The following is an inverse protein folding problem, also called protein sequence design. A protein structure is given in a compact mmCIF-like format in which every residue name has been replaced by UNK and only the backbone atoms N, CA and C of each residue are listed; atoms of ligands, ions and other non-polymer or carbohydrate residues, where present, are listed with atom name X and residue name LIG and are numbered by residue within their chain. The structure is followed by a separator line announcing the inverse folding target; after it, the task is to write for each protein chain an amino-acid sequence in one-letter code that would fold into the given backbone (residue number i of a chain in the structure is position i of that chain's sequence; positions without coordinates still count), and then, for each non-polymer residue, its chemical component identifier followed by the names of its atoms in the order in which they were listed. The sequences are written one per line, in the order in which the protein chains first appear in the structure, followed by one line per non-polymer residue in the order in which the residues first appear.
data_IF_757854626494
#
_entry.id   IF_757854626494
#
_cell.length_a   1.000
_cell.length_b   1.000
_cell.length_c   1.000
_cell.angle_alpha   90.00
_cell.angle_beta   90.00
_cell.angle_gamma   90.00
#
_symmetry.space_group_name_H-M   'P 1'
#
loop_
_entity.id
_entity.type
_entity.pdbx_description
1 polymer ?
#
# COMPACT_ATOMS: atom_id res chain seq x y z
N UNK A 1 -35.36 27.26 10.34
CA UNK A 1 -33.65 27.58 10.84
C UNK A 1 -32.99 25.91 10.38
N UNK A 2 -32.03 26.34 9.46
CA UNK A 2 -31.08 24.65 9.31
C UNK A 2 -30.88 24.28 10.66
N UNK A 3 -30.88 22.69 10.84
CA UNK A 3 -30.39 22.22 12.90
C UNK A 3 -29.12 22.45 12.14
N UNK A 4 -28.31 23.34 13.59
CA UNK A 4 -26.49 23.40 12.99
C UNK A 4 -26.39 22.61 13.65
N UNK A 5 -26.72 21.60 14.90
CA UNK A 5 -26.43 20.92 15.44
C UNK A 5 -26.24 19.39 14.68
N UNK A 6 -26.95 19.22 13.26
CA UNK A 6 -26.97 18.03 12.93
C UNK A 6 -25.96 18.07 11.88
N UNK A 7 -25.34 19.34 11.33
CA UNK A 7 -24.49 19.67 10.47
C UNK A 7 -23.36 19.94 11.02
N UNK A 8 -22.89 20.03 12.35
CA UNK A 8 -21.60 19.84 12.75
C UNK A 8 -21.95 18.61 13.08
N UNK A 9 -22.34 17.75 13.73
CA UNK A 9 -22.35 16.08 13.94
C UNK A 9 -22.20 15.32 12.64
N UNK A 10 -22.29 15.72 11.38
CA UNK A 10 -22.13 15.17 10.33
C UNK A 10 -20.82 15.51 9.59
N UNK A 11 -20.34 16.74 10.05
CA UNK A 11 -19.05 17.52 9.55
C UNK A 11 -17.78 16.70 10.64
N UNK A 12 -18.50 16.67 11.83
CA UNK A 12 -17.47 15.39 13.22
C UNK A 12 -17.33 14.37 12.83
N UNK A 13 -18.24 13.28 12.28
CA UNK A 13 -18.56 12.07 11.85
C UNK A 13 -17.68 11.99 10.67
N UNK A 14 -17.81 13.03 9.19
CA UNK A 14 -16.53 13.11 8.32
C UNK A 14 -15.43 13.22 8.38
N UNK A 15 -15.16 14.10 9.85
CA UNK A 15 -13.54 14.56 10.12
C UNK A 15 -12.88 13.24 10.75
N UNK A 16 -14.03 12.78 11.82
CA UNK A 16 -12.99 11.58 12.17
C UNK A 16 -12.69 10.28 11.47
N UNK A 17 -13.71 10.23 10.57
CA UNK A 17 -13.87 9.20 9.27
C UNK A 17 -12.90 9.44 8.39
N UNK A 18 -12.63 10.76 7.84
CA UNK A 18 -11.03 10.90 7.27
C UNK A 18 -9.64 11.12 8.13
N UNK A 19 -10.02 11.57 9.51
CA UNK A 19 -8.66 11.02 10.13
C UNK A 19 -8.44 9.14 10.54
N UNK A 20 -8.17 8.97 9.44
CA UNK A 20 -7.66 7.67 9.50
C UNK A 20 -6.37 7.57 10.66
N UNK A 21 -6.07 6.67 11.29
CA UNK A 21 -5.36 6.26 12.23
C UNK A 21 -3.87 5.55 11.13
N UNK A 22 -2.56 6.19 11.51
CA UNK A 22 -1.33 5.70 10.68
C UNK A 22 -1.72 4.07 10.68
N UNK A 23 -2.08 3.39 11.77
CA UNK A 23 -2.57 2.18 11.51
C UNK A 23 -3.06 1.56 10.50
N UNK A 24 -4.58 2.16 10.39
CA UNK A 24 -5.35 2.05 9.48
C UNK A 24 -4.55 1.87 7.93
N UNK A 25 -4.28 3.30 7.69
CA UNK A 25 -3.66 3.54 6.23
C UNK A 25 -2.95 2.57 5.93
N UNK A 26 -1.72 1.82 6.70
CA UNK A 26 -0.66 0.93 6.91
C UNK A 26 -1.44 -0.30 6.16
N UNK A 27 -2.36 -0.70 6.93
CA UNK A 27 -3.40 -1.78 7.03
C UNK A 27 -3.82 -1.86 5.97
N UNK A 28 -4.40 -0.53 4.95
CA UNK A 28 -4.92 -0.32 3.78
C UNK A 28 -4.30 -0.62 3.04
N UNK A 29 -2.93 -0.17 2.96
CA UNK A 29 -1.80 0.25 1.85
C UNK A 29 -1.60 -1.11 1.77
N UNK A 30 -1.06 -2.04 2.78
CA UNK A 30 -0.15 -3.06 3.15
C UNK A 30 -0.77 -4.88 3.60
N UNK A 31 -1.67 -4.56 4.22
CA UNK A 31 -2.02 -5.81 4.80
C UNK A 31 -3.49 -6.48 3.82
N UNK A 32 -3.28 -6.19 2.32
CA UNK A 32 -4.41 -6.10 1.75
C UNK A 32 -4.09 -7.43 0.61
N UNK A 33 -4.94 -9.16 0.81
CA UNK A 33 -4.62 -9.63 -0.46
C UNK A 33 -5.09 -9.11 -2.17
N UNK A 34 -3.96 -8.24 -2.83
CA UNK A 34 -4.57 -8.09 -4.14
C UNK A 34 -3.72 -8.62 -5.44
N UNK A 35 -3.34 -9.46 -4.85
CA UNK A 35 -1.67 -10.53 -5.98
C UNK A 35 -3.01 -11.57 -6.53
N UNK A 36 -3.29 -11.28 -8.08
CA UNK A 36 -4.34 -12.25 -8.54
C UNK A 36 -3.47 -13.15 -8.16
N UNK A 37 -4.41 -14.76 -8.32
CA UNK A 37 -4.10 -16.00 -7.92
C UNK A 37 -3.20 -16.93 -9.74
N UNK A 38 -3.36 -15.89 -10.21
CA UNK A 38 -2.68 -16.53 -12.00
C UNK A 38 -1.04 -16.17 -11.78
N UNK A 39 -0.64 -17.66 -12.33
CA UNK A 39 0.69 -17.61 -11.97
C UNK A 39 1.54 -16.94 -12.81
N UNK A 40 1.37 -15.70 -13.12
CA UNK A 40 2.08 -14.92 -13.92
C UNK A 40 3.24 -14.02 -13.05
N UNK A 41 3.32 -14.26 -11.77
CA UNK A 41 4.69 -13.60 -11.23
C UNK A 41 6.12 -14.09 -12.01
N UNK A 42 6.76 -13.22 -11.84
CA UNK A 42 8.53 -13.11 -12.11
C UNK A 42 9.20 -13.43 -10.50
N UNK A 43 10.29 -14.41 -10.05
CA UNK A 43 10.88 -14.74 -9.14
C UNK A 43 12.35 -13.57 -9.01
N UNK A 44 12.24 -12.64 -8.00
CA UNK A 44 13.47 -11.89 -7.26
C UNK A 44 14.10 -12.05 -6.45
N UNK A 45 16.07 -11.86 -6.58
CA UNK A 45 16.04 -12.47 -5.79
C UNK A 45 16.69 -11.48 -4.25
N UNK A 46 15.79 -11.23 -2.64
CA UNK A 46 15.71 -10.65 -2.24
C UNK A 46 16.85 -11.16 -1.20
N UNK A 47 17.87 -10.09 -0.34
CA UNK A 47 18.32 -10.00 1.11
C UNK A 47 17.67 -10.97 2.10
N UNK A 48 18.54 -12.29 2.87
CA UNK A 48 18.16 -13.13 3.70
C UNK A 48 17.37 -11.69 4.45
N UNK A 49 18.00 -10.99 5.00
CA UNK A 49 17.58 -10.39 6.25
C UNK A 49 15.89 -9.61 6.29
N UNK A 50 16.57 -9.31 4.53
CA UNK A 50 14.84 -8.78 4.39
C UNK A 50 13.89 -9.48 4.01
N UNK A 51 14.21 -10.88 3.27
CA UNK A 51 13.26 -11.88 2.85
C UNK A 51 12.52 -12.48 4.51
N UNK A 52 13.49 -12.42 5.50
CA UNK A 52 12.88 -13.03 7.23
C UNK A 52 12.06 -12.20 7.42
N UNK A 53 12.37 -10.48 7.64
CA UNK A 53 11.45 -9.98 8.13
C UNK A 53 10.50 -9.06 7.62
N UNK A 54 10.35 -10.00 6.10
CA UNK A 54 8.70 -9.77 5.16
C UNK A 54 7.96 -10.67 5.36
N UNK A 55 8.41 -11.77 5.40
CA UNK A 55 7.82 -13.10 6.07
C UNK A 55 7.43 -12.88 7.39
N UNK A 56 8.22 -12.65 8.38
CA UNK A 56 7.39 -12.69 9.65
C UNK A 56 6.44 -11.43 9.75
N UNK A 57 6.13 -10.36 9.18
CA UNK A 57 5.33 -9.81 8.82
C UNK A 57 4.00 -10.22 8.57
N UNK A 58 4.18 -10.81 7.51
CA UNK A 58 2.99 -11.92 6.98
C UNK A 58 2.63 -12.97 7.87
N UNK A 59 3.21 -13.66 8.44
CA UNK A 59 3.34 -14.68 9.30
C UNK A 59 1.94 -14.63 10.54
N UNK A 60 2.56 -12.92 11.39
CA UNK A 60 2.19 -12.42 12.68
C UNK A 60 0.73 -11.54 11.89
N UNK A 61 0.46 -11.25 10.36
CA UNK A 61 -0.72 -10.61 9.54
C UNK A 61 -1.98 -12.04 9.78
N UNK A 62 -2.35 -12.66 10.68
CA UNK A 62 -3.18 -14.13 10.58
C UNK A 62 -4.42 -13.51 10.24
N UNK A 63 -4.74 -12.57 10.66
CA UNK A 63 -6.59 -11.96 10.45
C UNK A 63 -6.48 -11.43 9.16
N UNK A 64 -5.45 -11.02 8.37
CA UNK A 64 -5.49 -10.52 6.90
C UNK A 64 -5.35 -11.38 5.85
N UNK A 65 -4.78 -12.38 6.39
CA UNK A 65 -4.76 -14.03 5.11
C UNK A 65 -3.72 -13.63 3.85
N UNK A 66 -3.13 -12.44 4.48
CA UNK A 66 -2.16 -11.88 3.52
C UNK A 66 -0.90 -12.73 3.10
N UNK A 67 -0.20 -12.61 1.51
CA UNK A 67 0.65 -13.81 1.20
C UNK A 67 1.93 -12.95 1.16
N UNK A 68 2.72 -13.81 1.51
CA UNK A 68 4.31 -12.83 0.97
C UNK A 68 4.46 -12.39 -0.24
N UNK A 69 3.78 -12.82 -1.51
CA UNK A 69 3.84 -12.10 -2.52
C UNK A 69 3.14 -10.91 -2.63
N UNK A 70 1.83 -11.06 -2.59
CA UNK A 70 0.81 -9.88 -2.30
C UNK A 70 1.64 -8.39 -1.12
N UNK A 71 2.12 -8.86 -0.14
CA UNK A 71 2.72 -8.01 0.75
C UNK A 71 4.08 -7.27 -0.03
N UNK A 72 4.58 -7.61 -0.91
CA UNK A 72 6.05 -7.20 -1.54
C UNK A 72 5.41 -6.61 -2.44
N UNK A 73 4.21 -6.81 -3.72
CA UNK A 73 3.87 -6.34 -4.38
C UNK A 73 2.56 -5.04 -4.19
N UNK A 74 2.43 -5.07 -2.61
CA UNK A 74 1.42 -3.87 -2.49
C UNK A 74 2.70 -2.51 -2.40
N UNK A 75 4.01 -3.22 -1.56
CA UNK A 75 5.11 -2.07 -1.74
C UNK A 75 5.77 -2.05 -2.69
N UNK A 76 5.51 -2.85 -3.65
CA UNK A 76 6.28 -1.80 -5.37
C UNK A 76 4.79 -1.03 -5.89
N UNK A 77 3.46 -1.43 -6.07
CA UNK A 77 2.46 -0.87 -6.58
C UNK A 77 2.86 0.59 -5.43
N UNK A 78 2.91 0.35 -4.13
CA UNK A 78 3.31 1.76 -3.56
C UNK A 78 4.37 2.55 -3.66
N UNK A 79 5.52 2.01 -3.90
CA UNK A 79 6.53 2.81 -4.44
C UNK A 79 6.29 3.09 -6.21
N UNK A 80 5.53 2.81 -6.56
CA UNK A 80 5.53 3.11 -8.24
C UNK A 80 4.23 4.34 -7.60
N UNK A 81 3.29 4.08 -6.97
CA UNK A 81 2.35 5.61 -6.79
C UNK A 81 3.20 6.70 -6.72
N UNK A 82 4.30 6.19 -5.24
CA UNK A 82 4.85 7.68 -5.26
C UNK A 82 5.30 8.42 -5.18
N UNK A 83 6.33 7.73 -6.75
CA UNK A 83 7.53 7.95 -7.24
C UNK A 83 7.68 7.68 -8.72
N UNK A 84 6.88 7.31 -9.08
CA UNK A 84 6.31 6.90 -10.51
C UNK A 84 6.84 7.75 -11.41
N UNK A 85 6.63 9.16 -11.43
CA UNK A 85 6.81 10.56 -12.02
C UNK A 85 8.66 11.07 -11.99
N UNK A 86 9.44 11.08 -10.79
CA UNK A 86 10.26 10.88 -10.53
C UNK A 86 11.25 10.00 -10.99
N UNK A 87 10.81 8.99 -11.02
CA UNK A 87 11.28 7.67 -11.95
C UNK A 87 11.23 7.77 -12.94
N UNK A 88 10.20 8.28 -13.58
CA UNK A 88 10.10 8.40 -15.23
C UNK A 88 10.89 9.63 -15.79
N UNK A 89 11.12 10.69 -15.14
CA UNK A 89 11.67 11.68 -15.12
C UNK A 89 13.33 11.46 -15.18
N UNK A 90 13.97 10.43 -14.35
CA UNK A 90 15.27 10.51 -14.03
C UNK A 90 15.89 9.59 -15.18
N UNK A 91 14.80 8.62 -15.60
CA UNK A 91 15.34 7.59 -16.73
C UNK A 91 15.20 8.33 -18.48
N UNK A 92 14.71 9.17 -18.24
CA UNK A 92 13.87 9.81 -19.67
C UNK A 92 14.71 10.86 -20.16
N UNK A 93 15.61 11.71 -18.47
CA UNK A 93 16.23 12.74 -19.01
C UNK A 93 18.18 11.88 -19.31
N UNK A 94 17.93 10.69 -18.98
CA UNK A 94 19.63 10.25 -19.32
C UNK A 94 19.93 8.82 -20.03
N UNK A 95 18.42 8.02 -20.54
CA UNK A 95 18.17 6.97 -21.36
C UNK A 95 17.19 7.21 -22.12
N UNK A 96 16.98 6.14 -22.79
CA UNK A 96 15.62 5.67 -23.45
C UNK A 96 14.45 5.48 -22.45
N UNK A 97 13.43 5.63 -22.66
CA UNK A 97 12.33 5.85 -21.56
C UNK A 97 11.88 4.38 -21.38
N UNK A 98 11.69 4.54 -20.43
CA UNK A 98 11.62 3.29 -19.21
C UNK A 98 10.57 3.14 -19.09
N UNK A 99 9.40 3.51 -19.86
CA UNK A 99 8.02 3.02 -20.20
C UNK A 99 7.47 3.13 -21.55
#
# INVERSE_FOLDING_TARGET
MRNTNLFYKLAMKIKIKIQETGKEQFQKLFMVNRFPSGRSGKVVYLRPEYHERLLRIVQLSREEKITLYSYIDNIMEHHFREFGEEITAYFNERNKPIL
#
